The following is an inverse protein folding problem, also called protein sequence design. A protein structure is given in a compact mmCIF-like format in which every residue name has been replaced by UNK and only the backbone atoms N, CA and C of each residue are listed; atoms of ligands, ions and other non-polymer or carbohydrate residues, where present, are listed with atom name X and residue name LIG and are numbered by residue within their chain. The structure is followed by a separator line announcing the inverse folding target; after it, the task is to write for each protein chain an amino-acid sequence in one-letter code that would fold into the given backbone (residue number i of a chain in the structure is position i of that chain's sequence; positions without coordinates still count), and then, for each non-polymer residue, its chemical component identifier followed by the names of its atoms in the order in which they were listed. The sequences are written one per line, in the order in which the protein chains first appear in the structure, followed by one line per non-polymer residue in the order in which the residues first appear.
data_IF_045379023211
#
_entry.id   IF_045379023211
#
_cell.length_a   1.000
_cell.length_b   1.000
_cell.length_c   1.000
_cell.angle_alpha   90.00
_cell.angle_beta   90.00
_cell.angle_gamma   90.00
#
_symmetry.space_group_name_H-M   'P 1'
#
loop_
_entity.id
_entity.type
_entity.pdbx_description
1 polymer ?
#
# COMPACT_ATOMS: atom_id res chain seq x y z
N UNK A 1 -8.33 -57.27 5.87
CA UNK A 1 -8.90 -58.08 7.37
C UNK A 1 -8.46 -57.11 8.28
N UNK A 2 -9.14 -56.16 8.27
CA UNK A 2 -9.63 -55.15 9.74
C UNK A 2 -10.23 -53.90 9.33
N UNK A 3 -11.66 -54.30 10.26
CA UNK A 3 -12.81 -53.00 9.82
C UNK A 3 -13.23 -51.95 10.96
N UNK A 4 -13.63 -50.87 11.27
CA UNK A 4 -14.13 -50.00 12.59
C UNK A 4 -13.07 -49.09 12.59
N UNK A 5 -14.13 -47.55 12.43
CA UNK A 5 -15.22 -47.14 12.20
C UNK A 5 -15.26 -46.53 13.79
N UNK A 6 -15.54 -45.14 13.97
CA UNK A 6 -15.59 -44.18 15.02
C UNK A 6 -16.10 -42.94 14.55
N UNK A 7 -17.26 -42.61 14.61
CA UNK A 7 -18.27 -42.41 15.47
C UNK A 7 -17.86 -40.34 16.04
N UNK A 8 -18.71 -39.74 15.22
CA UNK A 8 -18.89 -38.74 15.26
C UNK A 8 -20.33 -38.24 16.54
N UNK A 9 -19.90 -37.24 17.52
CA UNK A 9 -20.69 -36.80 18.39
C UNK A 9 -21.42 -35.46 18.35
N UNK A 10 -22.83 -35.40 18.38
CA UNK A 10 -23.50 -34.80 17.85
C UNK A 10 -23.23 -33.94 19.18
N UNK A 11 -23.36 -32.21 20.00
CA UNK A 11 -24.15 -31.73 20.99
C UNK A 11 -25.12 -31.30 20.94
N UNK A 12 -25.76 -32.29 21.73
CA UNK A 12 -26.99 -32.02 22.48
C UNK A 12 -27.26 -30.92 22.72
N UNK A 13 -28.80 -30.51 22.59
CA UNK A 13 -29.72 -29.00 22.63
C UNK A 13 -30.20 -29.22 23.89
N UNK A 14 -30.54 -28.33 24.89
CA UNK A 14 -30.97 -27.88 25.84
C UNK A 14 -32.22 -27.13 25.75
N UNK A 15 -33.57 -27.42 26.63
CA UNK A 15 -34.60 -26.35 26.32
C UNK A 15 -34.78 -25.75 27.27
N UNK A 16 -35.55 -24.43 27.05
CA UNK A 16 -36.74 -23.98 27.74
C UNK A 16 -36.45 -23.44 29.37
N UNK A 17 -36.30 -21.89 29.63
CA UNK A 17 -36.83 -22.06 30.93
C UNK A 17 -37.57 -20.38 30.38
N UNK A 18 -38.56 -20.50 30.69
CA UNK A 18 -39.69 -19.22 30.45
C UNK A 18 -40.08 -18.39 31.88
N UNK A 19 -39.93 -17.41 31.30
CA UNK A 19 -40.11 -15.98 32.41
C UNK A 19 -40.49 -14.76 31.82
N UNK A 20 -42.35 -14.48 31.61
CA UNK A 20 -42.91 -13.58 31.24
C UNK A 20 -42.91 -12.69 32.68
N UNK A 21 -43.09 -11.39 32.83
CA UNK A 21 -43.16 -10.33 33.28
C UNK A 21 -43.89 -9.62 32.56
N UNK A 22 -44.88 -8.57 32.73
CA UNK A 22 -45.80 -7.51 31.86
C UNK A 22 -45.96 -6.25 32.02
N UNK A 23 -46.51 -5.19 31.13
CA UNK A 23 -46.46 -4.17 31.38
C UNK A 23 -45.64 -2.95 31.53
N UNK A 24 -45.40 -1.46 31.01
CA UNK A 24 -46.74 -0.90 30.39
C UNK A 24 -46.67 0.28 29.20
N UNK A 25 -47.10 0.58 28.40
CA UNK A 25 -47.05 1.44 27.58
C UNK A 25 -47.74 3.33 27.85
N UNK A 26 -46.83 3.88 27.03
CA UNK A 26 -47.03 5.54 27.17
C UNK A 26 -45.79 5.94 26.95
N UNK A 27 -45.71 7.09 26.05
CA UNK A 27 -46.70 7.70 25.69
C UNK A 27 -45.64 8.84 24.25
N UNK A 28 -46.18 8.76 23.05
CA UNK A 28 -46.60 10.79 22.27
C UNK A 28 -45.03 10.86 21.63
N UNK A 29 -45.10 11.01 20.07
CA UNK A 29 -45.51 11.73 19.40
C UNK A 29 -45.31 13.65 19.59
N UNK A 30 -45.09 13.67 18.07
CA UNK A 30 -44.42 15.15 18.01
C UNK A 30 -43.29 15.42 17.94
N UNK A 31 -42.84 16.12 16.98
CA UNK A 31 -42.84 16.54 15.35
C UNK A 31 -41.39 16.73 14.21
N UNK A 32 -42.41 16.17 13.37
CA UNK A 32 -42.41 17.24 12.28
C UNK A 32 -41.93 18.72 11.96
N UNK A 33 -41.30 18.37 10.84
CA UNK A 33 -40.83 19.13 9.69
C UNK A 33 -39.17 19.85 9.48
N UNK A 34 -38.75 19.29 8.83
CA UNK A 34 -37.81 20.42 8.20
C UNK A 34 -37.75 20.28 6.85
N UNK A 35 -38.48 20.81 5.81
CA UNK A 35 -38.51 21.11 4.15
C UNK A 35 -37.33 21.22 3.53
N UNK A 36 -37.57 20.33 2.38
CA UNK A 36 -36.63 20.65 1.08
C UNK A 36 -36.16 22.00 0.81
N UNK A 37 -35.14 21.65 0.61
CA UNK A 37 -33.94 22.89 -0.45
C UNK A 37 -33.92 22.54 -1.79
N UNK A 38 -34.33 23.03 -2.71
CA UNK A 38 -34.16 23.03 -3.65
C UNK A 38 -32.34 22.92 -4.31
N UNK A 39 -32.27 22.11 -4.47
CA UNK A 39 -30.70 22.15 -5.64
C UNK A 39 -30.90 23.04 -6.74
N UNK A 40 -30.46 23.90 -6.51
CA UNK A 40 -30.41 24.67 -7.71
C UNK A 40 -28.84 24.55 -8.45
N UNK A 41 -28.76 24.38 -10.16
CA UNK A 41 -27.75 24.14 -10.75
C UNK A 41 -26.54 25.48 -10.95
N UNK A 42 -25.59 25.78 -10.70
CA UNK A 42 -24.90 26.18 -11.09
C UNK A 42 -23.78 25.17 -11.83
N UNK A 43 -23.43 24.96 -13.29
CA UNK A 43 -22.46 24.67 -13.57
C UNK A 43 -21.75 25.71 -14.65
N UNK A 44 -20.88 26.41 -13.75
CA UNK A 44 -19.52 27.43 -14.57
C UNK A 44 -18.81 26.62 -15.48
N UNK A 45 -19.15 26.77 -16.74
CA UNK A 45 -17.76 26.29 -17.64
C UNK A 45 -17.14 26.95 -17.65
N UNK A 46 -16.00 26.44 -17.65
CA UNK A 46 -14.38 26.99 -17.93
C UNK A 46 -13.80 26.82 -18.88
N UNK A 47 -14.08 27.34 -20.67
CA UNK A 47 -12.66 26.68 -21.56
C UNK A 47 -11.57 27.18 -21.24
N UNK A 48 -11.06 26.18 -20.65
CA UNK A 48 -9.01 26.52 -21.46
C UNK A 48 -9.22 26.31 -22.81
N UNK A 49 -8.73 27.18 -23.03
CA UNK A 49 -7.45 27.54 -24.25
C UNK A 49 -6.24 26.52 -24.55
N UNK A 50 -6.58 25.68 -25.32
CA UNK A 50 -5.16 24.83 -25.31
C UNK A 50 -4.40 25.33 -26.75
N UNK A 51 -3.50 26.15 -26.39
CA UNK A 51 -3.09 26.72 -27.56
C UNK A 51 -1.60 25.92 -28.27
N UNK A 52 -1.82 25.22 -29.07
CA UNK A 52 -0.71 24.17 -29.60
C UNK A 52 0.02 24.83 -30.68
N UNK A 53 1.41 25.08 -29.53
CA UNK A 53 2.17 26.00 -30.65
C UNK A 53 2.98 24.38 -31.68
N UNK A 54 2.28 25.00 -32.97
CA UNK A 54 2.73 23.90 -34.13
C UNK A 54 4.44 24.52 -34.47
N UNK A 55 5.47 23.59 -34.30
CA UNK A 55 7.03 24.36 -34.69
C UNK A 55 7.36 23.07 -35.53
N UNK A 56 6.91 23.04 -36.52
CA UNK A 56 7.18 22.35 -37.92
C UNK A 56 8.47 22.95 -38.46
N UNK A 57 9.71 22.81 -38.52
CA UNK A 57 11.08 22.94 -39.16
C UNK A 57 11.13 21.83 -40.06
N UNK A 58 10.74 21.51 -41.45
CA UNK A 58 11.38 21.07 -42.50
C UNK A 58 12.91 20.99 -42.65
N UNK A 59 14.19 20.92 -42.55
CA UNK A 59 15.44 20.94 -43.08
C UNK A 59 15.71 19.26 -44.25
N UNK A 60 14.59 19.89 -45.52
CA UNK A 60 15.17 18.97 -46.60
C UNK A 60 16.35 19.06 -46.52
N UNK A 61 17.62 18.50 -46.67
CA UNK A 61 19.36 18.74 -47.49
C UNK A 61 19.28 17.67 -48.24
N UNK A 62 19.38 17.00 -49.39
CA UNK A 62 20.13 16.19 -49.91
C UNK A 62 21.71 16.66 -50.06
N UNK A 63 22.52 15.67 -49.68
CA UNK A 63 23.42 15.57 -49.68
C UNK A 63 24.83 14.51 -49.42
N UNK A 64 24.80 12.99 -50.38
CA UNK A 64 25.82 12.26 -50.03
C UNK A 64 27.27 12.59 -49.67
N UNK A 65 27.59 12.22 -49.07
CA UNK A 65 29.28 12.24 -48.71
C UNK A 65 29.68 11.18 -47.78
N UNK A 66 30.37 9.83 -48.22
CA UNK A 66 31.07 9.04 -46.92
C UNK A 66 31.97 9.28 -45.82
N UNK A 67 31.52 8.33 -45.24
CA UNK A 67 32.69 8.58 -43.61
C UNK A 67 32.81 9.80 -43.08
N UNK A 68 32.31 9.41 -41.76
CA UNK A 68 33.19 10.59 -40.75
C UNK A 68 32.28 10.89 -39.54
N UNK A 69 31.52 9.91 -39.23
CA UNK A 69 30.42 10.65 -38.43
C UNK A 69 30.59 9.79 -36.82
N UNK A 70 31.15 9.35 -36.28
CA UNK A 70 31.20 8.44 -35.63
C UNK A 70 31.88 8.45 -34.07
N UNK A 71 32.27 9.45 -34.06
CA UNK A 71 33.14 10.08 -32.63
C UNK A 71 32.71 11.23 -32.28
N UNK A 72 32.12 12.47 -32.63
CA UNK A 72 31.53 13.76 -32.43
C UNK A 72 30.27 13.58 -31.88
N UNK A 73 28.92 12.28 -32.58
CA UNK A 73 28.23 12.20 -31.57
C UNK A 73 28.17 11.47 -30.26
N UNK A 74 29.13 10.75 -29.86
CA UNK A 74 29.74 10.12 -28.54
C UNK A 74 29.96 11.30 -27.39
N UNK A 75 30.97 12.28 -27.88
CA UNK A 75 31.57 13.15 -27.24
C UNK A 75 30.58 14.10 -26.99
N UNK A 76 29.13 14.36 -27.66
CA UNK A 76 28.06 15.07 -27.19
C UNK A 76 26.88 14.41 -26.42
N UNK A 77 26.88 13.25 -26.30
CA UNK A 77 26.23 12.59 -25.54
C UNK A 77 26.74 12.50 -23.90
N UNK A 78 28.14 12.17 -23.88
CA UNK A 78 28.70 12.50 -22.80
C UNK A 78 29.00 13.86 -22.19
N UNK A 79 29.15 15.17 -22.97
CA UNK A 79 29.03 16.15 -22.46
C UNK A 79 27.14 16.74 -22.04
N UNK A 80 26.36 16.00 -22.50
CA UNK A 80 25.18 16.24 -22.31
C UNK A 80 24.77 15.03 -20.88
N UNK A 81 25.18 14.67 -20.65
CA UNK A 81 25.43 13.31 -19.17
C UNK A 81 26.26 14.22 -18.12
N UNK A 82 27.48 14.35 -18.51
CA UNK A 82 28.15 15.53 -17.71
C UNK A 82 27.75 17.02 -17.40
N UNK A 83 26.26 17.79 -17.69
CA UNK A 83 25.85 18.30 -17.58
C UNK A 83 24.70 18.35 -16.50
N UNK A 84 24.79 17.26 -15.95
CA UNK A 84 23.30 16.58 -15.33
C UNK A 84 24.63 16.67 -14.10
N UNK A 85 24.70 17.43 -13.61
CA UNK A 85 25.06 17.84 -11.95
C UNK A 85 24.87 17.42 -10.90
N UNK A 86 25.51 16.82 -10.36
CA UNK A 86 25.50 16.14 -8.70
C UNK A 86 24.35 16.99 -7.75
N UNK A 87 23.11 17.23 -8.59
CA UNK A 87 22.08 17.01 -8.05
C UNK A 87 21.12 16.12 -7.91
N UNK A 88 21.29 14.89 -6.69
CA UNK A 88 20.25 14.56 -6.30
C UNK A 88 19.27 15.38 -6.39
N UNK A 89 18.05 15.59 -7.04
CA UNK A 89 16.73 15.79 -6.86
C UNK A 89 16.76 15.07 -5.32
N UNK A 90 16.41 15.09 -4.26
CA UNK A 90 16.59 14.53 -2.80
C UNK A 90 15.16 14.18 -2.68
N UNK A 91 14.45 13.02 -2.61
CA UNK A 91 13.32 13.21 -2.13
C UNK A 91 13.23 13.51 -0.73
N UNK A 92 11.95 14.69 -1.20
CA UNK A 92 11.86 15.34 -0.14
C UNK A 92 10.41 14.83 0.13
N UNK A 93 10.22 14.31 1.55
CA UNK A 93 8.94 13.69 2.58
C UNK A 93 8.54 15.03 2.60
N UNK A 94 6.95 15.66 2.35
CA UNK A 94 6.62 16.17 2.99
C UNK A 94 5.89 16.20 4.61
N UNK A 95 5.90 14.45 4.83
CA UNK A 95 5.56 14.10 6.31
C UNK A 95 6.85 13.67 6.88
N UNK A 96 7.31 14.15 7.54
CA UNK A 96 8.75 13.60 8.55
C UNK A 96 8.16 12.38 10.06
N UNK A 97 8.85 11.48 10.08
CA UNK A 97 8.47 10.54 10.73
C UNK A 97 9.45 11.51 12.48
N UNK A 98 8.97 11.45 13.30
CA UNK A 98 7.66 10.83 14.07
C UNK A 98 6.36 11.91 13.21
N UNK A 99 5.57 11.56 12.92
CA UNK A 99 3.69 12.04 12.36
C UNK A 99 2.72 12.63 13.98
N UNK A 100 3.75 12.78 15.09
CA UNK A 100 2.77 13.11 16.51
C UNK A 100 4.15 13.16 17.46
N UNK A 101 3.85 13.84 18.28
CA UNK A 101 4.62 14.25 19.36
C UNK A 101 4.74 12.72 20.35
N UNK A 102 5.63 12.53 20.79
CA UNK A 102 6.18 11.17 21.32
C UNK A 102 6.24 9.67 20.92
N UNK A 103 5.92 9.60 19.58
CA UNK A 103 5.49 8.62 18.44
C UNK A 103 6.76 8.43 17.52
N UNK A 104 8.00 8.28 18.99
CA UNK A 104 9.63 7.86 18.23
C UNK A 104 9.91 6.80 17.54
N UNK A 105 8.69 5.37 17.82
CA UNK A 105 8.35 4.15 17.89
C UNK A 105 8.66 4.02 15.87
N UNK A 106 7.44 4.99 15.76
CA UNK A 106 7.22 5.20 13.74
C UNK A 106 8.01 4.93 13.21
N UNK A 107 9.26 5.22 13.62
CA UNK A 107 10.03 5.42 12.43
C UNK A 107 11.00 3.77 12.72
N UNK A 108 11.50 3.37 14.04
CA UNK A 108 11.72 1.76 13.96
C UNK A 108 11.01 1.01 13.89
N UNK A 109 9.65 0.74 13.79
CA UNK A 109 8.47 0.07 12.94
C UNK A 109 8.91 -0.06 11.70
N UNK A 110 8.68 0.98 11.05
CA UNK A 110 9.07 1.06 9.58
C UNK A 110 10.29 0.13 8.93
N UNK A 111 11.46 0.70 9.96
CA UNK A 111 12.93 -0.04 9.34
C UNK A 111 12.71 -1.78 9.30
N UNK A 112 12.28 -2.08 10.79
CA UNK A 112 11.82 -3.64 10.87
C UNK A 112 11.01 -4.13 10.07
N UNK A 113 9.89 -3.22 9.68
CA UNK A 113 8.88 -4.18 8.33
C UNK A 113 9.55 -3.77 7.24
N UNK A 114 10.04 -2.87 7.00
CA UNK A 114 10.81 -2.41 5.62
C UNK A 114 11.82 -3.71 5.24
N UNK A 115 12.99 -4.00 6.29
CA UNK A 115 13.92 -5.33 6.74
C UNK A 115 13.06 -6.35 6.35
N UNK A 116 12.07 -6.34 7.25
CA UNK A 116 11.49 -7.68 7.13
C UNK A 116 11.18 -8.51 5.78
N UNK A 117 10.03 -7.51 5.71
CA UNK A 117 9.48 -7.04 3.51
C UNK A 117 10.64 -7.50 3.01
N UNK A 118 11.95 -6.73 2.54
CA UNK A 118 12.97 -6.94 2.05
C UNK A 118 13.73 -8.42 1.85
N UNK A 119 14.05 -8.68 2.97
CA UNK A 119 15.08 -10.09 3.86
C UNK A 119 14.29 -10.95 3.92
N UNK A 120 13.19 -10.91 4.45
CA UNK A 120 12.30 -12.03 5.13
C UNK A 120 12.16 -12.03 6.75
N UNK A 121 11.84 -13.10 7.31
CA UNK A 121 11.91 -13.41 8.43
C UNK A 121 12.68 -14.42 8.92
N UNK A 122 13.85 -15.21 8.21
CA UNK A 122 14.89 -16.12 7.83
C UNK A 122 14.41 -17.45 7.89
N UNK A 123 13.16 -17.66 7.71
CA UNK A 123 12.09 -18.82 7.21
C UNK A 123 11.70 -18.42 5.42
N UNK A 124 10.83 -17.25 5.78
CA UNK A 124 10.30 -16.83 4.55
C UNK A 124 11.65 -15.55 4.15
N UNK A 125 11.53 -15.86 2.46
CA UNK A 125 12.68 -14.95 1.64
C UNK A 125 12.28 -13.41 1.92
N UNK A 126 11.12 -12.95 1.91
CA UNK A 126 10.47 -11.16 1.94
C UNK A 126 10.28 -11.30 0.18
N UNK A 127 11.18 -10.35 -0.17
CA UNK A 127 11.37 -10.27 -1.56
C UNK A 127 12.62 -10.82 -2.80
N UNK A 128 13.36 -11.18 -1.72
CA UNK A 128 14.33 -11.95 -2.23
C UNK A 128 13.89 -13.20 -3.90
N UNK A 129 14.30 -12.99 -4.49
CA UNK A 129 13.78 -14.00 -6.00
C UNK A 129 15.05 -13.62 -7.08
N UNK A 130 16.07 -12.80 -6.58
CA UNK A 130 16.92 -12.29 -7.92
C UNK A 130 16.35 -11.50 -8.53
N UNK A 131 15.14 -11.00 -8.71
CA UNK A 131 14.31 -10.12 -9.76
C UNK A 131 14.68 -8.76 -9.12
N UNK A 132 14.02 -7.73 -10.48
CA UNK A 132 14.53 -6.33 -10.11
C UNK A 132 13.76 -5.52 -9.35
N UNK A 133 12.95 -6.38 -9.08
CA UNK A 133 12.06 -5.98 -7.79
C UNK A 133 12.52 -6.03 -6.20
N UNK A 134 13.33 -6.76 -6.05
CA UNK A 134 14.25 -6.48 -4.70
C UNK A 134 14.93 -5.18 -4.78
N UNK A 135 15.49 -4.87 -5.77
CA UNK A 135 16.51 -3.72 -6.08
C UNK A 135 15.46 -2.63 -5.80
N UNK A 136 14.14 -2.45 -6.29
CA UNK A 136 13.27 -0.97 -6.00
C UNK A 136 12.75 -1.38 -4.98
N UNK A 137 12.63 -2.06 -4.26
CA UNK A 137 12.10 -2.02 -2.86
C UNK A 137 12.73 -1.14 -2.20
N UNK A 138 14.26 -1.92 -2.25
CA UNK A 138 15.14 -1.30 -1.56
C UNK A 138 15.59 0.16 -1.67
N UNK A 139 15.43 0.33 -3.40
CA UNK A 139 16.13 1.39 -3.54
C UNK A 139 15.04 2.31 -3.42
N UNK A 140 13.91 2.48 -3.33
CA UNK A 140 12.80 3.13 -3.03
C UNK A 140 12.24 3.24 -1.51
N UNK A 141 13.10 3.20 -0.93
CA UNK A 141 13.05 2.52 1.18
C UNK A 141 12.38 4.31 1.60
N UNK A 142 13.04 5.39 1.12
CA UNK A 142 12.44 6.51 1.55
C UNK A 142 11.19 6.71 0.98
N UNK A 143 10.75 6.50 -0.31
CA UNK A 143 9.28 6.97 -0.65
C UNK A 143 8.21 6.02 0.27
N UNK A 144 9.10 4.69 -0.19
CA UNK A 144 7.94 3.69 1.11
C UNK A 144 7.96 4.58 2.05
N UNK A 145 8.90 4.74 2.75
CA UNK A 145 8.81 5.51 4.51
C UNK A 145 8.50 6.60 4.11
N UNK A 146 8.41 7.80 3.47
CA UNK A 146 6.91 9.14 3.54
C UNK A 146 5.45 8.55 3.29
N UNK A 147 5.06 7.63 2.20
CA UNK A 147 4.04 6.99 1.96
C UNK A 147 3.52 6.21 3.43
N UNK A 148 3.82 5.63 3.84
CA UNK A 148 3.82 4.91 5.37
C UNK A 148 3.76 6.31 6.31
N UNK A 149 4.33 7.76 6.12
CA UNK A 149 4.20 8.83 7.30
C UNK A 149 3.01 9.51 6.91
N UNK A 150 2.92 9.16 5.36
CA UNK A 150 1.25 10.00 5.09
C UNK A 150 0.22 9.23 5.71
N UNK A 151 -0.20 7.53 5.49
CA UNK A 151 -1.28 6.81 6.48
C UNK A 151 -0.74 7.11 7.66
N UNK A 152 -0.22 7.01 8.33
CA UNK A 152 -0.05 7.46 10.02
C UNK A 152 -0.16 8.79 10.47
N UNK A 153 -0.53 10.02 9.03
CA UNK A 153 -0.35 11.51 9.56
C UNK A 153 -2.20 11.17 9.40
N UNK A 154 -3.02 10.49 8.74
CA UNK A 154 -4.35 9.89 8.34
C UNK A 154 -4.49 8.78 9.59
N UNK A 155 -4.17 8.88 10.58
CA UNK A 155 -4.13 7.59 11.70
C UNK A 155 -4.91 6.59 10.92
N UNK A 156 -4.02 5.88 9.48
CA UNK A 156 -4.19 4.82 9.22
C UNK A 156 -6.05 4.32 8.24
N UNK A 157 -6.36 5.71 8.30
CA UNK A 157 -7.94 5.96 8.00
C UNK A 157 -9.05 5.39 8.96
N UNK A 158 -8.63 4.90 10.15
CA UNK A 158 -9.59 4.67 11.38
C UNK A 158 -10.10 2.92 11.10
N UNK A 159 -9.10 2.25 10.12
CA UNK A 159 -9.43 1.32 9.87
C UNK A 159 -8.66 0.10 11.64
N UNK A 160 -10.19 -1.37 11.45
CA UNK A 160 -9.74 -1.56 12.51
C UNK A 160 -8.63 -2.82 12.03
N UNK A 161 -8.13 -3.46 13.12
CA UNK A 161 -7.35 -4.45 13.03
C UNK A 161 -7.49 -5.49 12.56
N UNK A 162 -6.71 -6.12 11.55
CA UNK A 162 -7.30 -7.84 11.27
C UNK A 162 -6.06 -8.85 11.77
N UNK A 163 -5.15 -8.11 12.61
CA UNK A 163 -3.98 -9.13 13.19
C UNK A 163 -4.10 -10.54 13.18
N UNK A 164 -4.99 -10.97 14.00
CA UNK A 164 -6.01 -12.11 14.54
C UNK A 164 -5.85 -13.32 13.70
N UNK A 165 -6.73 -12.64 12.16
CA UNK A 165 -6.96 -13.67 11.31
C UNK A 165 -6.22 -13.55 9.93
N UNK A 166 -5.30 -12.28 9.99
CA UNK A 166 -4.54 -12.21 8.92
C UNK A 166 -2.97 -12.55 8.96
N UNK A 167 -2.44 -12.73 10.09
CA UNK A 167 -1.21 -12.94 10.37
C UNK A 167 -0.05 -13.63 9.90
N UNK A 168 -0.82 -15.22 9.62
CA UNK A 168 -0.33 -16.42 8.93
C UNK A 168 -0.37 -16.39 7.51
N UNK A 169 -1.52 -15.45 6.84
CA UNK A 169 -1.61 -15.35 5.39
C UNK A 169 -0.99 -14.09 5.06
N UNK A 170 -0.72 -12.94 5.94
CA UNK A 170 0.14 -12.09 5.19
C UNK A 170 1.51 -12.63 5.40
N UNK A 171 2.19 -13.41 6.19
CA UNK A 171 3.49 -13.62 6.39
C UNK A 171 3.62 -14.41 4.85
N UNK A 172 2.56 -15.41 4.48
CA UNK A 172 2.88 -16.44 4.07
C UNK A 172 2.60 -15.72 2.44
N UNK A 173 2.07 -14.60 2.31
CA UNK A 173 1.64 -13.69 0.68
C UNK A 173 3.02 -12.74 0.75
N UNK A 174 3.35 -11.56 1.94
CA UNK A 174 3.94 -10.47 1.66
C UNK A 174 5.36 -10.92 2.02
N UNK A 175 5.47 -11.68 2.08
CA UNK A 175 7.02 -12.30 2.57
C UNK A 175 7.51 -14.07 2.04
N UNK A 176 6.62 -13.85 0.86
CA UNK A 176 6.72 -15.41 -0.44
C UNK A 176 7.54 -14.55 -1.22
N UNK A 177 8.53 -14.72 -2.17
CA UNK A 177 8.74 -13.87 -3.23
C UNK A 177 8.10 -14.12 -4.84
N UNK A 178 7.00 -15.17 -4.64
CA UNK A 178 6.45 -15.84 -5.48
C UNK A 178 5.00 -15.93 -5.85
N UNK A 179 4.71 -15.06 -4.89
CA UNK A 179 3.44 -14.42 -4.49
C UNK A 179 3.34 -13.09 -5.12
N UNK A 180 1.96 -12.99 -5.73
CA UNK A 180 1.67 -11.54 -6.44
C UNK A 180 1.02 -10.34 -5.83
N UNK A 181 1.05 -9.59 -6.03
CA UNK A 181 0.30 -8.46 -5.90
C UNK A 181 -1.03 -8.57 -5.46
N UNK A 182 -2.10 -9.67 -6.70
CA UNK A 182 -3.30 -9.66 -6.52
C UNK A 182 -3.48 -10.67 -5.36
N UNK A 183 -2.87 -11.59 -4.86
CA UNK A 183 -2.90 -12.44 -3.91
C UNK A 183 -3.07 -11.72 -2.63
N UNK A 184 -1.93 -10.95 -2.36
CA UNK A 184 -1.53 -9.62 -1.37
C UNK A 184 -2.77 -8.71 -1.34
N UNK A 185 -3.60 -8.27 -2.48
CA UNK A 185 -4.87 -7.65 -2.80
C UNK A 185 -6.20 -7.94 -2.08
N UNK A 186 -6.19 -9.64 -2.18
CA UNK A 186 -7.23 -10.09 -1.90
C UNK A 186 -7.07 -10.16 -0.43
N UNK A 187 -6.13 -10.11 0.34
CA UNK A 187 -5.98 -9.86 1.51
C UNK A 187 -7.22 -9.03 2.68
N UNK A 188 -6.97 -7.85 1.82
CA UNK A 188 -7.47 -6.98 1.93
C UNK A 188 -9.55 -6.63 1.95
N UNK A 189 -9.57 -6.31 3.54
CA UNK A 189 -11.18 -6.25 3.53
C UNK A 189 -11.86 -4.96 2.26
N UNK A 190 -13.00 -5.06 1.67
CA UNK A 190 -13.33 -4.45 0.69
C UNK A 190 -13.09 -2.85 1.77
N UNK A 191 -13.28 -2.34 2.84
CA UNK A 191 -12.89 -1.09 3.32
C UNK A 191 -11.10 -0.31 3.55
N UNK A 192 -10.30 -1.15 3.42
CA UNK A 192 -8.55 -1.35 3.24
C UNK A 192 -8.58 -0.99 1.71
N UNK A 193 -9.60 -2.21 0.74
CA UNK A 193 -9.44 -1.97 -0.82
C UNK A 193 -9.80 -0.40 -0.88
N UNK A 194 -10.81 0.07 -0.47
CA UNK A 194 -11.33 1.44 -0.51
C UNK A 194 -10.56 2.48 -0.31
N UNK A 195 -9.96 2.64 1.09
CA UNK A 195 -9.03 3.28 1.38
C UNK A 195 -7.49 3.35 0.64
N UNK A 196 -7.23 2.56 0.60
CA UNK A 196 -5.79 2.46 0.11
C UNK A 196 -5.73 2.59 -1.78
N UNK A 197 -6.99 2.35 -2.41
CA UNK A 197 -7.27 2.92 -3.63
C UNK A 197 -7.05 4.64 -3.75
N UNK A 198 -7.99 5.31 -2.69
CA UNK A 198 -7.74 6.55 -2.32
C UNK A 198 -6.13 7.02 -2.28
N UNK A 199 -5.40 6.73 -0.85
CA UNK A 199 -4.56 6.59 -1.03
C UNK A 199 -3.14 6.54 -1.78
N UNK A 200 -3.54 5.81 -2.59
CA UNK A 200 -2.63 5.31 -3.76
C UNK A 200 -2.83 6.41 -5.33
N UNK A 201 -4.18 6.66 -5.24
CA UNK A 201 -4.33 7.41 -6.22
C UNK A 201 -3.79 9.14 -5.77
N UNK A 202 -3.77 9.74 -4.69
CA UNK A 202 -3.26 11.12 -4.28
C UNK A 202 -1.83 10.99 -3.98
N UNK A 203 -1.65 9.82 -3.66
CA UNK A 203 0.16 9.14 -4.13
C UNK A 203 0.59 9.28 -5.50
N UNK A 204 0.07 8.87 -6.46
CA UNK A 204 0.46 9.23 -8.09
C UNK A 204 0.25 9.75 -8.76
N UNK A 205 -0.19 10.83 -8.19
CA UNK A 205 -0.71 12.50 -8.78
C UNK A 205 0.85 13.32 -8.22
N UNK A 206 1.42 12.85 -7.29
CA UNK A 206 2.75 13.37 -6.89
C UNK A 206 4.13 12.29 -7.56
N UNK A 207 4.62 13.04 -8.68
CA UNK A 207 5.66 12.10 -9.50
C UNK A 207 6.32 11.61 -8.85
N UNK A 208 6.93 12.07 -7.52
CA UNK A 208 7.78 11.06 -6.26
C UNK A 208 7.58 9.80 -6.50
N UNK A 209 6.36 9.44 -5.91
CA UNK A 209 5.63 7.78 -5.64
C UNK A 209 5.32 7.46 -6.96
N UNK A 210 5.03 8.14 -8.23
CA UNK A 210 4.80 7.10 -9.32
C UNK A 210 5.59 6.36 -9.92
N UNK A 211 7.04 6.63 -10.21
CA UNK A 211 8.15 5.90 -10.57
C UNK A 211 8.26 4.59 -10.01
N UNK A 212 7.90 4.37 -8.34
CA UNK A 212 8.04 3.20 -7.87
C UNK A 212 6.21 2.72 -8.07
N UNK A 213 5.36 3.41 -7.93
CA UNK A 213 4.04 2.74 -8.20
C UNK A 213 4.24 1.82 -9.73
N UNK A 214 5.00 2.26 -10.76
CA UNK A 214 5.22 2.01 -12.32
C UNK A 214 6.14 1.34 -12.29
N UNK A 215 7.08 1.32 -11.39
CA UNK A 215 7.94 0.23 -11.70
C UNK A 215 8.12 -0.91 -10.28
N UNK A 216 8.11 -0.93 -9.54
CA UNK A 216 8.22 -2.08 -8.69
C UNK A 216 6.60 -2.90 -8.41
N UNK A 217 5.61 -2.15 -9.12
CA UNK A 217 4.31 -2.32 -8.47
C UNK A 217 4.27 -1.83 -7.46
N UNK A 218 3.64 -2.90 -6.17
CA UNK A 218 2.88 -2.15 -5.34
C UNK A 218 2.41 -3.31 -3.92
N UNK A 219 3.29 -4.50 -4.50
CA UNK A 219 2.81 -5.95 -3.46
C UNK A 219 3.26 -5.37 -2.01
N UNK A 220 4.42 -4.45 -1.88
CA UNK A 220 5.30 -4.27 -0.64
C UNK A 220 4.79 -3.02 -0.22
N UNK A 221 4.27 -1.96 -1.02
CA UNK A 221 3.28 -1.12 -0.21
C UNK A 221 1.92 -1.57 -0.07
N UNK A 222 1.31 -2.29 -0.28
CA UNK A 222 0.04 -2.98 -0.22
C UNK A 222 -0.05 -4.13 1.38
N UNK A 223 1.78 -4.59 0.92
CA UNK A 223 1.98 -5.15 2.51
C UNK A 223 2.07 -4.50 3.80
N UNK A 224 2.66 -3.21 3.75
CA UNK A 224 3.58 -2.09 4.15
C UNK A 224 2.05 -1.96 5.18
N UNK A 225 0.73 -1.36 4.34
CA UNK A 225 -0.81 -0.86 4.30
C UNK A 225 -1.31 -1.60 5.33
N UNK A 226 -1.34 -3.20 4.77
CA UNK A 226 -2.13 -4.25 6.12
C UNK A 226 -1.48 -4.33 7.49
N UNK A 227 -0.30 -4.40 7.31
CA UNK A 227 0.34 -4.23 8.47
C UNK A 227 0.86 -3.29 9.47
N UNK A 228 0.87 -2.00 8.88
CA UNK A 228 0.65 -1.12 9.78
C UNK A 228 -0.92 -0.41 10.32
N UNK A 229 -2.01 -1.34 9.43
CA UNK A 229 -3.12 -1.14 10.38
C UNK A 229 -3.41 -2.01 11.30
N UNK A 230 -2.73 -3.49 10.59
CA UNK A 230 -2.98 -4.73 11.54
C UNK A 230 -2.55 -4.80 13.54
N UNK A 231 -1.01 -3.82 12.97
CA UNK A 231 -0.14 -3.37 14.00
C UNK A 231 -0.97 -2.34 14.83
N UNK A 232 -2.21 -1.69 14.43
CA UNK A 232 -2.84 -0.76 15.34
C UNK A 232 -2.41 1.30 15.56
N UNK A 233 -1.99 1.02 13.96
CA UNK A 233 -1.58 2.04 13.83
C UNK A 233 -0.41 2.78 14.30
N UNK A 234 0.96 1.27 14.57
CA UNK A 234 2.25 1.76 15.29
C UNK A 234 1.36 1.82 16.46
N UNK A 235 0.69 1.03 17.03
CA UNK A 235 0.97 0.53 18.59
C UNK A 235 1.89 0.01 19.51
N UNK A 236 2.67 -0.30 18.57
CA UNK A 236 4.44 -1.05 19.01
C UNK A 236 5.35 -0.74 18.14
N UNK A 237 6.57 -1.07 19.12
CA UNK A 237 7.72 -0.67 18.32
C UNK A 237 8.29 -1.45 17.25
N UNK A 238 7.60 -2.19 16.89
CA UNK A 238 8.18 -3.22 15.65
C UNK A 238 7.13 -4.19 15.43
N UNK A 239 6.74 -4.14 14.19
CA UNK A 239 6.23 -5.29 13.10
C UNK A 239 6.00 -6.10 14.25
N UNK A 240 4.86 -7.00 14.26
CA UNK A 240 4.27 -8.38 15.70
C UNK A 240 4.52 -9.33 14.61
N UNK A 241 5.56 -10.19 13.94
CA UNK A 241 6.10 -11.56 13.31
C UNK A 241 5.24 -12.77 14.26
N UNK A 242 5.29 -13.41 13.01
CA UNK A 242 5.67 -14.96 13.49
C UNK A 242 7.03 -15.75 14.09
N UNK A 243 7.28 -16.09 15.36
CA UNK A 243 8.57 -16.45 15.52
C UNK A 243 8.46 -17.53 15.01
N UNK A 244 10.03 -17.21 14.67
CA UNK A 244 10.65 -19.08 13.72
C UNK A 244 9.98 -19.93 14.23
N UNK A 245 9.99 -20.83 15.20
CA UNK A 245 9.41 -21.37 15.62
C UNK A 245 7.77 -22.01 15.03
N UNK A 246 7.09 -20.67 14.89
CA UNK A 246 5.99 -21.59 14.43
C UNK A 246 6.04 -22.58 13.44
N UNK A 247 6.81 -22.25 12.17
CA UNK A 247 6.72 -22.28 10.78
C UNK A 247 7.57 -23.74 10.73
N UNK A 248 8.11 -24.38 12.06
CA UNK A 248 9.00 -25.49 12.13
C UNK A 248 7.69 -26.74 12.47
N UNK A 249 6.25 -26.16 13.36
CA UNK A 249 5.61 -27.21 13.61
C UNK A 249 4.06 -27.49 12.60
N UNK A 250 4.18 -26.74 11.29
CA UNK A 250 3.57 -26.56 10.19
C UNK A 250 4.20 -27.34 9.07
N UNK A 251 5.20 -27.64 8.59
CA UNK A 251 6.49 -28.27 7.84
C UNK A 251 6.12 -29.84 8.19
N UNK A 252 5.71 -30.22 9.11
CA UNK A 252 5.69 -31.70 9.60
C UNK A 252 4.04 -31.78 9.32
#
# INVERSE_FOLDING_TARGET
LKSCAASAQIPQSRPWASGASPMQPAQVALLVWIALLPWTAAMRTSKHTVLYAENASAVVEQGSWRTGLSRFRCQQLQAALAGLGTGSAEHTCPITLPTRQGADEQKPFFEKLHAAIVHGNGILEGCRNESAQEHYVETFGKELECLYATMLADKCGGLPSKHAARQVPWEQTCLDPDEDLLASYDLMTEQEKTYFHRFKKAASERQIYATYLELAGYKELVCIFMKTIDDECVAFAAPRLLPPSYWHKEWK
#
